data_IF_271523235019
#
_entry.id   IF_271523235019
#
_cell.length_a   1.000
_cell.length_b   1.000
_cell.length_c   1.000
_cell.angle_alpha   90.00
_cell.angle_beta   90.00
_cell.angle_gamma   90.00
#
_symmetry.space_group_name_H-M   'P 1'
#
loop_
_entity.id
_entity.type
_entity.pdbx_description
1 polymer ?
#
# COMPACT_ATOMS: atom_id res chain seq x y z
N UNK A 1 -49.65 -58.61 -24.67
CA UNK A 1 -51.14 -59.08 -24.08
C UNK A 1 -51.42 -57.40 -23.46
N UNK A 2 -52.77 -57.20 -23.61
CA UNK A 2 -53.39 -55.59 -22.77
C UNK A 2 -52.16 -53.95 -23.19
N UNK A 3 -52.90 -53.10 -23.29
CA UNK A 3 -54.34 -53.17 -23.50
C UNK A 3 -54.62 -51.47 -23.63
N UNK A 4 -55.57 -50.50 -24.18
CA UNK A 4 -55.90 -48.86 -24.24
C UNK A 4 -54.79 -47.86 -24.42
N UNK A 5 -54.56 -46.43 -24.58
CA UNK A 5 -55.91 -46.02 -25.33
C UNK A 5 -56.13 -44.39 -25.71
N UNK A 6 -56.44 -44.29 -26.91
CA UNK A 6 -56.86 -42.77 -26.54
C UNK A 6 -56.23 -41.54 -27.36
N UNK A 7 -56.61 -41.10 -28.29
CA UNK A 7 -56.71 -39.85 -29.24
C UNK A 7 -56.91 -38.60 -28.59
N UNK A 8 -56.07 -37.48 -28.67
CA UNK A 8 -57.07 -36.59 -30.26
C UNK A 8 -56.15 -35.01 -29.52
N UNK A 9 -56.01 -34.26 -30.84
CA UNK A 9 -56.57 -32.76 -31.30
C UNK A 9 -55.52 -31.69 -30.49
N UNK A 10 -54.89 -31.16 -31.61
CA UNK A 10 -54.36 -29.90 -31.81
C UNK A 10 -55.49 -28.59 -31.91
N UNK A 11 -54.87 -27.24 -31.28
CA UNK A 11 -55.81 -26.23 -32.01
C UNK A 11 -54.39 -25.21 -31.71
N UNK A 12 -54.10 -24.71 -33.04
CA UNK A 12 -53.43 -23.32 -33.37
C UNK A 12 -54.23 -22.22 -33.88
N UNK A 13 -53.07 -20.99 -33.81
CA UNK A 13 -53.33 -19.39 -34.03
C UNK A 13 -53.86 -18.48 -33.38
N UNK A 14 -53.08 -17.54 -33.00
CA UNK A 14 -52.63 -16.29 -33.61
C UNK A 14 -53.92 -15.14 -33.21
N UNK A 15 -53.54 -13.83 -33.13
CA UNK A 15 -52.40 -12.93 -33.69
C UNK A 15 -52.36 -11.29 -32.66
N UNK A 16 -51.07 -10.86 -32.72
CA UNK A 16 -51.32 -9.17 -32.38
C UNK A 16 -51.78 -8.52 -31.64
N UNK A 17 -51.19 -7.49 -30.43
CA UNK A 17 -50.00 -6.35 -30.66
C UNK A 17 -50.88 -4.99 -30.76
N UNK A 18 -50.04 -4.21 -30.10
CA UNK A 18 -50.29 -3.08 -30.03
C UNK A 18 -48.96 -2.68 -29.14
N UNK A 19 -48.48 -1.61 -29.43
CA UNK A 19 -47.39 -0.34 -28.91
C UNK A 19 -47.69 0.55 -28.37
N UNK A 20 -47.47 1.22 -26.79
CA UNK A 20 -47.28 2.42 -27.06
C UNK A 20 -46.32 2.61 -25.73
N UNK A 21 -45.68 3.86 -25.88
CA UNK A 21 -44.83 4.10 -25.48
C UNK A 21 -45.23 4.59 -23.81
N UNK A 22 -44.12 4.83 -23.58
CA UNK A 22 -44.01 5.39 -21.52
C UNK A 22 -43.16 5.14 -21.30
N UNK A 23 -42.02 7.04 -21.40
CA UNK A 23 -40.77 7.28 -20.91
C UNK A 23 -40.63 7.13 -19.49
N UNK A 24 -39.43 7.11 -19.09
CA UNK A 24 -38.92 7.78 -17.34
C UNK A 24 -38.77 7.11 -16.30
N UNK A 25 -38.25 5.66 -16.30
CA UNK A 25 -37.35 6.72 -14.79
C UNK A 25 -36.34 5.66 -14.86
N UNK A 26 -35.25 6.46 -15.06
CA UNK A 26 -33.55 6.23 -14.77
C UNK A 26 -33.37 6.22 -13.68
N UNK A 27 -33.79 5.17 -12.25
CA UNK A 27 -33.34 5.31 -11.22
C UNK A 27 -31.84 4.53 -11.37
N UNK A 28 -30.74 5.61 -11.15
CA UNK A 28 -30.01 5.98 -11.21
C UNK A 28 -29.64 4.94 -9.87
N UNK A 29 -29.52 3.32 -9.86
CA UNK A 29 -28.87 2.89 -9.19
C UNK A 29 -27.33 3.00 -8.94
N UNK A 30 -27.16 4.38 -7.78
CA UNK A 30 -25.81 4.30 -7.08
C UNK A 30 -26.15 3.12 -6.47
N UNK A 31 -25.42 1.91 -7.20
CA UNK A 31 -25.02 0.94 -6.61
C UNK A 31 -23.61 1.05 -5.96
N UNK A 32 -23.48 1.82 -4.44
CA UNK A 32 -22.18 1.91 -3.98
C UNK A 32 -21.49 0.39 -3.72
N UNK A 33 -21.24 -0.25 -4.67
CA UNK A 33 -20.72 -1.67 -5.13
C UNK A 33 -19.51 -0.95 -3.71
N UNK A 34 -18.94 -1.98 -3.06
CA UNK A 34 -17.86 -2.34 -2.63
C UNK A 34 -17.08 -2.32 -3.64
N UNK A 35 -15.36 -1.74 -3.42
CA UNK A 35 -14.83 -1.57 -4.92
C UNK A 35 -13.78 -2.42 -4.02
N UNK A 36 -12.78 -3.22 -4.06
CA UNK A 36 -11.94 -4.00 -3.54
C UNK A 36 -10.55 -2.91 -3.83
N UNK A 37 -9.52 -3.08 -2.65
CA UNK A 37 -8.61 -2.40 -2.17
C UNK A 37 -7.56 -2.90 -2.24
N UNK A 38 -7.62 -4.28 -1.74
CA UNK A 38 -5.89 -5.23 -1.38
C UNK A 38 -6.05 -5.93 -2.63
N UNK A 39 -5.22 -6.30 -3.59
CA UNK A 39 -4.89 -7.48 -4.52
C UNK A 39 -5.71 -6.76 -6.03
N UNK A 40 -5.31 -5.20 -6.38
CA UNK A 40 -5.65 -4.42 -7.43
C UNK A 40 -4.47 -3.67 -7.65
N UNK A 41 -4.55 -3.33 -8.88
CA UNK A 41 -3.34 -2.51 -8.92
C UNK A 41 -3.06 -0.51 -8.27
N UNK A 42 -2.13 -0.46 -8.03
CA UNK A 42 -1.95 0.66 -7.14
C UNK A 42 -2.73 2.19 -6.99
N UNK A 43 -2.84 1.87 -8.24
CA UNK A 43 -3.81 3.69 -9.08
C UNK A 43 -5.86 3.12 -8.39
N UNK A 44 -5.43 1.74 -9.25
CA UNK A 44 -6.82 1.75 -8.55
C UNK A 44 -7.83 1.13 -7.12
N UNK A 45 -6.66 0.82 -6.17
CA UNK A 45 -7.17 0.73 -5.03
C UNK A 45 -7.09 2.35 -4.69
N UNK A 46 -6.47 3.50 -4.43
CA UNK A 46 -6.10 4.81 -4.77
C UNK A 46 -7.56 5.39 -4.88
N UNK A 47 -8.43 4.95 -6.03
CA UNK A 47 -9.32 5.37 -6.64
C UNK A 47 -10.42 4.97 -5.95
N UNK A 48 -10.40 3.80 -5.41
CA UNK A 48 -11.70 2.85 -5.02
C UNK A 48 -11.47 3.39 -3.25
N UNK A 49 -10.78 3.65 -2.62
CA UNK A 49 -10.47 4.54 -1.48
C UNK A 49 -9.71 5.39 -1.34
N UNK A 50 -10.27 6.61 -1.05
CA UNK A 50 -9.74 7.93 -1.19
C UNK A 50 -9.42 8.45 0.13
N UNK A 51 -8.57 9.15 0.43
CA UNK A 51 -7.89 9.61 1.68
C UNK A 51 -8.69 10.69 1.98
N UNK A 52 -9.10 11.39 2.65
CA UNK A 52 -10.05 12.59 3.36
C UNK A 52 -9.24 13.72 3.04
N UNK A 53 -7.93 13.64 3.36
CA UNK A 53 -6.93 14.58 3.07
C UNK A 53 -6.03 15.03 2.13
N UNK A 54 -6.18 13.52 0.97
CA UNK A 54 -6.06 14.22 -0.94
C UNK A 54 -5.14 13.37 -0.95
N UNK A 55 -4.06 13.38 -0.04
CA UNK A 55 -3.01 12.30 -0.17
C UNK A 55 -3.53 10.90 -1.27
N UNK A 56 -2.76 10.37 -2.49
CA UNK A 56 -2.54 9.48 -3.01
C UNK A 56 -2.31 8.31 -2.70
N UNK A 57 -3.21 7.62 -1.75
CA UNK A 57 -2.16 7.00 -0.94
C UNK A 57 -4.50 6.30 -0.73
N UNK A 58 -4.01 4.62 -0.69
CA UNK A 58 -5.76 4.18 -0.21
C UNK A 58 -5.95 4.53 1.22
N UNK A 59 -7.00 4.92 1.94
CA UNK A 59 -7.36 5.13 3.11
C UNK A 59 -6.88 3.92 4.23
N UNK A 60 -7.39 2.99 3.24
CA UNK A 60 -6.85 1.86 4.27
C UNK A 60 -5.24 2.01 4.58
N UNK A 61 -4.41 2.00 3.99
CA UNK A 61 -2.96 2.11 4.09
C UNK A 61 -2.70 3.40 5.15
N UNK A 62 -3.20 4.17 5.41
CA UNK A 62 -3.46 6.11 5.99
C UNK A 62 -3.81 5.73 7.62
N UNK A 63 -5.06 4.89 7.16
CA UNK A 63 -5.12 4.22 8.77
C UNK A 63 -4.42 3.12 9.38
N UNK A 64 -4.00 2.38 8.39
CA UNK A 64 -2.39 1.09 9.18
C UNK A 64 -1.53 1.85 9.97
N UNK A 65 -1.08 2.77 8.83
CA UNK A 65 0.40 3.94 9.58
C UNK A 65 0.16 4.63 10.93
N UNK A 66 -1.41 5.54 10.45
CA UNK A 66 -1.83 6.62 11.32
C UNK A 66 -1.94 5.56 12.98
N UNK A 67 -2.41 4.77 12.92
CA UNK A 67 -2.81 3.81 14.08
C UNK A 67 -1.21 3.19 14.32
N UNK A 68 -0.39 2.38 13.97
CA UNK A 68 0.57 2.57 14.40
C UNK A 68 1.49 3.67 14.82
N UNK A 69 1.73 4.69 14.54
CA UNK A 69 2.31 5.95 14.83
C UNK A 69 1.93 6.63 15.65
N UNK A 70 -0.29 6.31 16.35
CA UNK A 70 -0.07 6.64 17.63
C UNK A 70 0.12 5.69 18.72
N UNK A 71 -0.29 4.20 18.32
CA UNK A 71 -0.23 3.27 19.46
C UNK A 71 0.86 2.35 19.13
N UNK A 72 1.88 2.39 18.32
CA UNK A 72 2.52 0.36 18.12
C UNK A 72 3.85 1.40 18.08
N UNK A 73 3.98 2.50 18.11
CA UNK A 73 5.47 3.08 17.89
C UNK A 73 6.77 2.77 19.07
N UNK A 74 6.03 1.87 20.37
CA UNK A 74 7.11 1.41 21.47
C UNK A 74 6.54 0.02 21.66
N UNK A 75 5.65 -0.55 20.58
CA UNK A 75 5.30 -2.12 21.00
C UNK A 75 6.35 -3.02 20.42
N UNK A 76 6.97 -3.51 21.03
CA UNK A 76 8.11 -4.45 20.83
C UNK A 76 7.57 -5.66 19.33
N UNK A 77 8.53 -5.53 18.86
CA UNK A 77 8.52 -6.02 17.87
C UNK A 77 7.13 -6.01 16.46
N UNK A 78 6.76 -5.03 16.94
CA UNK A 78 6.13 -4.33 16.06
C UNK A 78 6.56 -4.52 14.00
N UNK A 79 5.47 -4.88 13.54
CA UNK A 79 6.46 -5.39 11.53
C UNK A 79 6.53 -6.92 12.03
N UNK A 80 7.69 -7.73 12.90
CA UNK A 80 7.63 -8.32 13.33
C UNK A 80 6.70 -9.68 13.72
N UNK A 81 5.80 -9.29 14.75
CA UNK A 81 5.02 -9.95 15.22
C UNK A 81 4.16 -10.07 14.41
N UNK A 82 3.17 -11.02 14.34
CA UNK A 82 1.92 -11.36 13.15
C UNK A 82 0.52 -11.67 13.96
N UNK A 83 -0.06 -10.65 13.65
CA UNK A 83 -1.33 -10.70 14.21
C UNK A 83 -2.47 -12.45 13.82
N UNK A 84 -3.62 -12.79 14.15
CA UNK A 84 -4.22 -13.73 13.81
C UNK A 84 -4.31 -14.07 12.71
N UNK A 85 -4.59 -15.15 11.83
CA UNK A 85 -4.91 -15.26 10.44
C UNK A 85 -6.33 -14.63 9.86
N UNK A 86 -7.12 -15.15 11.20
CA UNK A 86 -8.50 -14.96 11.05
C UNK A 86 -9.08 -13.89 10.96
N UNK A 87 -7.86 -13.07 11.66
CA UNK A 87 -8.03 -11.48 12.18
C UNK A 87 -7.76 -10.41 10.77
N UNK A 88 -6.86 -10.89 10.57
CA UNK A 88 -6.70 -10.36 9.03
C UNK A 88 -7.14 -10.76 7.96
N UNK A 89 -8.16 -12.01 7.93
CA UNK A 89 -8.82 -12.19 6.97
C UNK A 89 -10.48 -11.12 7.03
N UNK A 90 -10.29 -10.68 8.53
CA UNK A 90 -11.67 -10.05 8.70
C UNK A 90 -11.60 -8.51 8.06
N UNK A 91 -10.10 -8.44 8.84
CA UNK A 91 -9.87 -6.57 8.53
C UNK A 91 -9.44 -6.49 6.93
N UNK A 92 -8.77 -7.48 6.38
CA UNK A 92 -9.11 -7.78 4.75
C UNK A 92 -10.44 -7.39 3.67
N UNK A 93 -11.57 -8.23 4.85
CA UNK A 93 -12.47 -8.30 4.28
C UNK A 93 -13.34 -6.88 4.09
N UNK A 94 -12.93 -6.61 5.47
CA UNK A 94 -14.02 -4.83 5.95
C UNK A 94 -12.87 -3.94 5.21
N UNK A 95 -11.77 -3.77 4.68
CA UNK A 95 -10.90 -3.02 3.82
C UNK A 95 -11.66 -2.82 2.39
N UNK A 96 -11.51 -4.22 1.88
CA UNK A 96 -12.21 -4.58 0.66
C UNK A 96 -13.73 -4.02 0.61
N UNK A 97 -15.07 -3.82 1.49
CA UNK A 97 -16.18 -3.39 1.88
C UNK A 97 -16.12 -2.39 1.58
N UNK A 98 -14.98 -1.56 2.41
CA UNK A 98 -15.28 -0.12 2.65
C UNK A 98 -15.93 -0.01 4.02
N UNK A 99 -15.86 -1.34 4.81
CA UNK A 99 -16.55 -1.24 6.22
C UNK A 99 -15.07 -0.83 7.20
N UNK A 100 -15.50 -0.22 8.40
CA UNK A 100 -15.31 0.72 9.13
C UNK A 100 -13.62 -0.95 9.85
N UNK A 101 -12.35 0.04 9.77
CA UNK A 101 -11.47 -0.92 10.44
C UNK A 101 -11.43 -0.39 11.77
N UNK A 102 -11.37 -1.51 13.11
CA UNK A 102 -11.27 -1.39 14.10
C UNK A 102 -10.20 -2.04 14.67
N UNK A 103 -8.89 -1.33 14.85
CA UNK A 103 -7.74 -2.08 14.95
C UNK A 103 -7.66 -1.85 16.59
N UNK A 104 -7.52 -3.18 17.12
CA UNK A 104 -7.49 -3.66 18.78
C UNK A 104 -5.90 -3.95 19.17
N UNK A 105 -5.57 -4.05 18.28
CA UNK A 105 -3.78 -4.41 18.64
C UNK A 105 -3.20 -3.72 17.12
N UNK A 106 -1.72 -2.50 17.56
CA UNK A 106 -1.16 -2.33 16.86
C UNK A 106 -0.65 -3.68 15.81
N UNK A 107 -0.71 -4.29 15.60
CA UNK A 107 -0.24 -5.42 15.03
C UNK A 107 -0.96 -6.37 13.86
N UNK A 108 -2.26 -5.69 14.35
CA UNK A 108 -3.23 -5.55 13.05
C UNK A 108 -3.46 -4.72 12.07
N UNK A 109 -2.78 -3.30 12.66
CA UNK A 109 -2.55 -2.41 11.49
C UNK A 109 -1.44 -2.75 10.52
N UNK A 110 -0.32 -3.24 11.35
CA UNK A 110 1.19 -3.64 10.94
C UNK A 110 1.35 -4.94 9.62
N UNK A 111 0.02 -5.84 10.14
CA UNK A 111 -0.35 -6.95 9.47
C UNK A 111 -0.94 -6.88 8.21
N UNK A 112 -2.09 -5.57 8.43
CA UNK A 112 -2.64 -4.73 7.52
C UNK A 112 -2.18 -4.40 6.04
N UNK A 113 -1.31 -3.62 6.61
CA UNK A 113 -0.31 -2.97 5.72
C UNK A 113 0.69 -4.00 5.28
N UNK A 114 1.37 -4.53 5.76
CA UNK A 114 2.00 -6.24 5.02
C UNK A 114 1.28 -6.71 4.04
N UNK A 115 0.22 -7.16 4.36
CA UNK A 115 -0.73 -7.72 3.79
C UNK A 115 -0.97 -6.80 2.17
N UNK A 116 -1.40 -5.28 2.09
CA UNK A 116 -1.82 -4.59 1.27
C UNK A 116 -0.64 -4.51 0.11
N UNK A 117 0.97 -4.09 0.98
CA UNK A 117 2.06 -4.36 -0.40
C UNK A 117 2.49 -5.45 -1.08
N UNK A 118 2.24 -6.73 -0.10
CA UNK A 118 2.39 -7.95 -0.95
C UNK A 118 1.57 -8.57 -1.85
N UNK A 119 0.39 -7.84 -2.18
CA UNK A 119 -0.67 -8.33 -2.68
C UNK A 119 -0.86 -7.54 -3.83
N UNK A 120 -0.36 -6.38 -4.20
CA UNK A 120 -0.33 -5.14 -5.22
C UNK A 120 0.65 -6.24 -6.09
N UNK A 121 -0.52 -5.93 -7.43
CA UNK A 121 0.10 -6.64 -8.76
C UNK A 121 1.61 -6.37 -9.20
N UNK A 122 1.95 -5.27 -8.91
CA UNK A 122 2.98 -4.58 -8.86
C UNK A 122 3.58 -4.31 -7.84
N UNK A 123 5.18 -4.45 -7.66
CA UNK A 123 5.60 -3.59 -5.96
C UNK A 123 6.22 -2.43 -6.76
N UNK A 124 5.44 -1.31 -5.33
CA UNK A 124 5.62 0.06 -5.53
C UNK A 124 6.90 0.68 -6.12
N UNK A 125 8.22 0.27 -6.19
CA UNK A 125 9.03 0.60 -6.27
C UNK A 125 9.17 0.30 -8.26
N UNK A 126 8.15 -0.66 -8.35
CA UNK A 126 8.36 -0.76 -10.13
C UNK A 126 6.75 0.02 -10.68
N UNK A 127 7.73 0.94 -11.63
CA UNK A 127 6.55 1.89 -12.08
C UNK A 127 7.28 2.32 -13.87
N UNK A 128 6.63 2.72 -14.58
CA UNK A 128 6.87 3.38 -16.08
C UNK A 128 7.86 4.63 -15.42
N UNK A 129 8.95 4.86 -15.97
CA UNK A 129 9.84 4.00 -17.46
C UNK A 129 10.77 3.12 -17.06
N UNK A 130 10.87 2.97 -15.71
CA UNK A 130 12.38 2.36 -15.56
C UNK A 130 11.97 0.52 -15.03
N UNK A 131 12.92 0.03 -16.16
CA UNK A 131 13.21 -1.20 -15.96
C UNK A 131 13.36 -2.36 -14.54
N UNK A 132 12.56 -3.45 -14.66
CA UNK A 132 12.89 -3.99 -13.37
C UNK A 132 14.38 -3.99 -12.59
N UNK A 133 14.81 -4.14 -11.24
CA UNK A 133 15.93 -4.29 -10.83
C UNK A 133 16.73 -2.90 -10.96
N UNK A 134 16.43 -1.69 -12.04
CA UNK A 134 16.84 -0.26 -12.08
C UNK A 134 17.41 0.38 -10.66
N UNK A 135 15.98 0.22 -9.30
CA UNK A 135 16.58 1.17 -8.73
C UNK A 135 17.27 0.40 -7.41
N UNK A 136 17.75 -1.20 -7.38
CA UNK A 136 18.40 -1.78 -6.91
C UNK A 136 20.23 -2.10 -7.70
N UNK A 137 20.01 -1.61 -8.85
CA UNK A 137 21.02 -1.78 -9.69
C UNK A 137 21.48 -0.12 -9.52
N UNK A 138 21.24 0.60 -9.57
CA UNK A 138 21.87 2.08 -8.20
C UNK A 138 22.12 2.42 -7.54
N UNK A 139 21.16 1.54 -6.47
CA UNK A 139 21.77 1.50 -5.09
C UNK A 139 22.71 0.77 -5.02
N UNK A 140 23.03 -0.35 -5.15
CA UNK A 140 24.34 -1.46 -5.47
C UNK A 140 25.74 -0.45 -5.65
N UNK A 141 25.66 0.87 -6.50
CA UNK A 141 26.71 1.82 -6.66
C UNK A 141 27.03 2.43 -5.44
N UNK A 142 26.34 2.34 -4.21
CA UNK A 142 26.50 3.12 -3.02
C UNK A 142 27.85 2.38 -2.54
N UNK A 143 28.52 3.29 -2.15
CA UNK A 143 30.59 3.46 -1.56
C UNK A 143 30.06 3.72 -0.11
N UNK A 144 29.08 4.21 0.65
CA UNK A 144 28.57 5.05 1.81
C UNK A 144 28.65 3.49 2.74
N UNK A 145 29.18 3.64 3.87
CA UNK A 145 28.63 2.71 4.93
C UNK A 145 27.31 2.34 5.12
N UNK A 146 27.27 1.27 6.12
CA UNK A 146 25.67 0.56 5.98
C UNK A 146 24.82 1.17 7.18
N UNK A 147 25.70 1.44 7.97
CA UNK A 147 24.24 2.33 9.30
C UNK A 147 24.57 3.96 9.02
N UNK A 148 25.18 4.45 8.11
CA UNK A 148 25.01 6.42 7.46
C UNK A 148 24.38 6.38 6.56
N UNK A 149 23.93 7.68 6.56
CA UNK A 149 22.98 8.42 5.66
C UNK A 149 23.68 8.04 4.55
N UNK A 150 22.96 8.52 3.12
CA UNK A 150 23.68 8.02 1.65
C UNK A 150 24.56 9.55 1.31
N UNK A 151 25.51 9.83 1.05
CA UNK A 151 25.83 11.26 0.87
C UNK A 151 26.51 11.30 -0.38
N UNK A 152 26.19 10.03 -1.25
CA UNK A 152 27.28 9.79 -2.34
C UNK A 152 26.01 10.18 -3.76
N UNK A 153 26.28 9.72 -4.61
CA UNK A 153 26.13 10.33 -6.29
C UNK A 153 24.32 9.25 -5.98
N UNK A 154 24.67 8.57 -5.48
CA UNK A 154 23.54 7.23 -5.48
C UNK A 154 22.04 8.44 -4.94
N UNK A 155 22.50 8.55 -4.10
CA UNK A 155 21.28 9.11 -3.21
C UNK A 155 20.68 10.25 -4.30
N UNK A 156 21.45 10.68 -5.04
CA UNK A 156 21.18 12.10 -6.17
C UNK A 156 20.25 11.18 -7.41
N UNK A 157 20.86 10.20 -7.96
CA UNK A 157 19.98 9.15 -8.73
C UNK A 157 19.04 8.70 -8.04
N UNK A 158 19.09 8.38 -7.01
CA UNK A 158 17.57 7.79 -6.44
C UNK A 158 16.36 8.60 -6.10
N UNK A 159 16.82 9.68 -5.36
CA UNK A 159 16.16 11.13 -5.45
C UNK A 159 15.18 11.70 -6.67
N UNK A 160 16.22 11.94 -8.13
CA UNK A 160 15.81 11.67 -9.37
C UNK A 160 14.46 10.85 -10.04
N UNK A 161 15.02 9.51 -10.00
CA UNK A 161 14.01 8.33 -10.15
C UNK A 161 12.58 8.77 -9.59
N UNK A 162 12.79 9.14 -8.20
CA UNK A 162 11.53 9.37 -7.44
C UNK A 162 10.76 10.22 -7.81
N UNK A 163 11.52 11.38 -8.66
CA UNK A 163 10.54 12.62 -9.00
C UNK A 163 9.78 11.90 -10.01
N UNK A 164 10.05 11.09 -11.11
CA UNK A 164 9.75 10.07 -11.91
C UNK A 164 8.45 9.38 -11.97
N UNK A 165 8.17 9.16 -10.61
CA UNK A 165 7.55 8.46 -10.02
C UNK A 165 5.93 9.07 -10.23
N UNK A 166 5.03 7.85 -10.46
CA UNK A 166 3.04 8.05 -10.30
C UNK A 166 3.01 8.73 -8.80
N UNK A 167 2.10 9.75 -9.33
CA UNK A 167 1.71 10.19 -7.81
C UNK A 167 1.35 8.87 -6.80
N UNK A 168 0.86 8.03 -6.67
CA UNK A 168 0.21 7.04 -5.93
C UNK A 168 1.55 6.51 -5.32
N UNK A 169 2.42 5.95 -6.50
CA UNK A 169 3.77 5.40 -5.84
C UNK A 169 4.66 6.21 -4.78
N UNK A 170 4.60 7.45 -5.58
CA UNK A 170 6.05 8.22 -4.60
C UNK A 170 4.94 8.24 -3.03
N UNK A 171 3.90 8.92 -3.22
CA UNK A 171 2.96 8.85 -1.76
C UNK A 171 3.72 7.88 -0.84
N UNK A 172 2.78 6.54 -1.51
CA UNK A 172 3.39 4.90 -0.83
C UNK A 172 4.75 4.49 -0.70
N UNK A 173 5.45 4.91 -1.50
CA UNK A 173 6.90 5.12 -1.07
C UNK A 173 7.38 5.92 0.16
N UNK A 174 6.66 6.89 0.30
CA UNK A 174 7.49 8.16 0.99
C UNK A 174 6.73 7.70 2.26
N UNK A 175 5.39 7.66 2.51
CA UNK A 175 4.74 7.26 3.50
C UNK A 175 5.62 5.84 4.88
N UNK A 176 5.34 4.91 3.80
CA UNK A 176 6.26 3.40 4.27
C UNK A 176 7.53 3.98 4.79
N UNK A 177 8.48 4.61 4.29
CA UNK A 177 9.76 5.05 4.20
C UNK A 177 9.93 5.95 5.50
N UNK A 178 9.24 6.71 5.97
CA UNK A 178 8.89 7.82 6.83
C UNK A 178 8.50 6.86 7.80
N UNK A 179 7.83 6.57 7.79
CA UNK A 179 6.95 5.42 8.59
C UNK A 179 8.00 4.46 9.26
N UNK A 180 8.72 4.10 8.59
CA UNK A 180 9.81 2.81 9.03
C UNK A 180 11.17 3.97 9.55
N UNK A 181 11.44 4.95 9.46
CA UNK A 181 11.95 5.45 10.38
C UNK A 181 11.70 6.14 11.23
N UNK A 182 10.46 6.32 11.73
CA UNK A 182 10.16 6.47 13.17
C UNK A 182 9.85 5.37 13.93
N UNK A 183 9.51 4.11 13.59
CA UNK A 183 9.76 2.75 14.03
C UNK A 183 11.09 2.52 14.52
N UNK A 184 12.45 3.05 13.63
CA UNK A 184 13.83 2.80 13.67
C UNK A 184 14.43 3.79 14.98
N UNK A 185 13.70 5.24 14.85
CA UNK A 185 13.95 5.88 16.27
C UNK A 185 13.48 5.57 17.73
N UNK A 186 12.66 4.67 16.92
CA UNK A 186 11.87 3.70 18.86
C UNK A 186 12.65 2.98 18.55
N UNK A 187 13.53 2.09 18.46
CA UNK A 187 14.32 0.70 18.41
C UNK A 187 14.39 0.49 19.81
N UNK A 188 14.93 1.50 20.88
CA UNK A 188 15.34 1.46 22.37
C UNK A 188 14.19 0.44 22.85
N UNK A 189 12.93 1.06 22.68
CA UNK A 189 11.72 0.21 23.16
C UNK A 189 11.28 -0.83 22.13
N UNK A 190 11.09 -0.76 20.95
CA UNK A 190 9.93 -1.30 20.09
C UNK A 190 11.26 -2.73 19.49
N UNK A 191 12.62 -2.58 19.68
CA UNK A 191 13.15 -3.47 19.43
C UNK A 191 13.79 -3.48 17.87
N UNK A 192 13.06 -2.96 17.06
CA UNK A 192 13.12 -2.83 15.39
C UNK A 192 14.42 -2.34 15.15
N UNK A 193 15.89 -2.86 14.79
CA UNK A 193 16.34 -1.89 14.18
C UNK A 193 16.46 -1.29 12.84
N UNK A 194 17.51 -1.19 12.22
CA UNK A 194 17.29 -0.74 10.79
C UNK A 194 17.58 -2.54 9.85
N UNK A 195 18.65 -3.50 10.33
CA UNK A 195 18.48 -4.26 9.99
C UNK A 195 17.83 -5.49 10.35
N UNK A 196 16.71 -5.46 11.35
CA UNK A 196 15.73 -6.45 11.95
C UNK A 196 14.02 -5.92 11.13
N UNK A 197 13.84 -4.39 11.02
CA UNK A 197 13.28 -4.09 10.04
C UNK A 197 13.25 -4.05 8.82
N UNK A 198 14.44 -3.44 8.16
CA UNK A 198 14.70 -4.08 6.56
C UNK A 198 14.85 -5.26 6.23
N UNK A 199 14.94 -6.25 7.06
CA UNK A 199 14.78 -7.68 6.29
C UNK A 199 13.28 -8.01 5.63
N UNK A 200 12.13 -7.21 7.11
CA UNK A 200 10.78 -7.32 6.44
C UNK A 200 10.99 -6.36 5.50
N UNK A 201 11.21 -5.64 5.14
CA UNK A 201 10.48 -4.61 4.40
C UNK A 201 11.51 -4.56 3.00
N UNK A 202 12.46 -5.46 2.88
CA UNK A 202 12.73 -6.44 1.51
C UNK A 202 12.00 -7.81 1.23
N UNK A 203 11.28 -8.26 2.12
CA UNK A 203 10.13 -9.14 1.78
C UNK A 203 9.21 -8.38 1.77
N UNK A 204 8.59 -7.48 1.92
CA UNK A 204 7.22 -6.96 1.36
C UNK A 204 7.50 -6.21 0.26
N UNK A 205 8.45 -5.30 -0.25
CA UNK A 205 8.26 -4.69 -1.25
C UNK A 205 9.35 -5.21 -2.54
N UNK A 206 9.94 -6.61 -2.04
CA UNK A 206 10.65 -7.19 -3.29
C UNK A 206 11.60 -6.30 -3.88
N UNK A 207 12.47 -5.79 -2.82
CA UNK A 207 13.74 -5.02 -3.35
C UNK A 207 15.30 -5.07 -2.37
N UNK A 208 16.46 -4.91 -3.13
CA UNK A 208 17.84 -5.32 -2.02
C UNK A 208 17.29 -4.52 -0.40
N UNK A 209 18.55 -5.24 0.19
CA UNK A 209 18.98 -4.44 1.27
C UNK A 209 19.47 -3.34 1.21
N UNK A 210 19.84 -2.90 -0.03
CA UNK A 210 21.09 -1.33 -0.03
C UNK A 210 19.90 -0.72 -0.57
N UNK A 211 18.57 -0.80 -1.23
CA UNK A 211 17.18 -0.07 -1.88
C UNK A 211 16.93 0.85 -0.05
N UNK A 212 16.90 -0.35 0.82
CA UNK A 212 15.81 -0.70 1.90
C UNK A 212 16.60 0.60 2.80
N UNK A 213 18.08 0.21 2.59
CA UNK A 213 19.10 0.80 3.62
C UNK A 213 18.98 2.43 3.32
N UNK A 214 18.97 2.77 2.33
CA UNK A 214 19.56 3.75 1.75
C UNK A 214 17.89 4.71 2.28
N UNK A 215 17.22 4.18 1.74
CA UNK A 215 15.54 4.76 1.57
C UNK A 215 15.02 5.24 3.09
N UNK A 216 15.13 3.70 4.04
CA UNK A 216 14.89 4.50 5.32
C UNK A 216 16.12 5.38 5.87
N UNK A 217 17.21 5.45 5.57
CA UNK A 217 18.41 6.43 6.38
C UNK A 217 18.08 8.25 5.62
N UNK A 218 17.53 7.93 3.97
CA UNK A 218 17.34 9.11 3.41
C UNK A 218 16.37 9.53 3.53
N UNK A 219 15.16 9.24 4.14
CA UNK A 219 13.90 9.60 4.22
C UNK A 219 13.50 11.16 4.23
N UNK A 220 13.87 11.50 6.04
CA UNK A 220 13.65 12.69 6.16
C UNK A 220 15.26 13.24 7.44
N UNK A 221 15.06 14.42 7.81
CA UNK A 221 16.56 14.28 8.64
C UNK A 221 16.11 13.65 10.47
N UNK A 222 17.03 12.81 10.67
CA UNK A 222 16.77 12.53 12.23
C UNK A 222 16.72 13.78 13.07
N UNK A 223 16.31 13.81 14.20
CA UNK A 223 15.97 15.10 14.90
C UNK A 223 17.37 15.46 15.90
N UNK A 224 18.49 14.83 15.66
CA UNK A 224 19.43 15.14 16.44
C UNK A 224 20.48 15.63 15.53
N UNK A 225 20.92 16.97 16.09
CA UNK A 225 22.26 17.49 15.15
C UNK A 225 22.99 16.71 14.36
N UNK A 226 23.00 16.18 13.16
CA UNK A 226 23.98 15.11 12.01
C UNK A 226 24.76 17.20 12.05
N UNK A 227 25.73 16.78 12.82
CA UNK A 227 26.80 17.52 12.75
C UNK A 227 27.82 17.21 11.45
N UNK A 228 27.73 18.12 10.44
CA UNK A 228 28.11 17.80 9.21
C UNK A 228 29.83 17.87 8.93
N UNK A 229 30.22 16.89 9.69
CA UNK A 229 31.57 16.69 9.66
C UNK A 229 32.03 16.82 7.94
N UNK A 230 32.38 17.85 7.69
CA UNK A 230 32.93 18.19 6.32
C UNK A 230 32.45 17.45 4.61
N UNK A 231 31.77 16.04 5.04
CA UNK A 231 30.93 15.24 3.69
C UNK A 231 29.64 16.45 3.60
N UNK A 232 29.73 15.62 2.17
CA UNK A 232 28.33 16.41 1.16
C UNK A 232 27.09 16.77 2.16
N UNK A 233 26.43 17.27 1.95
CA UNK A 233 25.13 17.23 2.53
C UNK A 233 24.14 16.11 2.48
N UNK A 234 23.48 15.84 3.32
CA UNK A 234 22.71 14.62 3.23
C UNK A 234 21.57 15.00 1.82
N UNK A 235 20.89 14.16 1.02
CA UNK A 235 19.80 14.03 0.36
C UNK A 235 18.72 13.80 0.85
N UNK A 236 17.74 14.31 1.18
CA UNK A 236 16.63 13.79 2.05
C UNK A 236 15.33 13.76 0.60
N UNK A 237 14.73 12.57 0.72
CA UNK A 237 13.79 11.60 -0.10
C UNK A 237 12.28 12.75 -0.21
N UNK A 238 11.96 12.57 0.85
CA UNK A 238 10.75 13.16 1.25
C UNK A 238 10.87 14.19 2.27
N UNK A 239 11.26 14.90 2.22
CA UNK A 239 11.75 16.05 2.91
C UNK A 239 10.37 17.24 3.03
N UNK A 240 9.80 17.17 1.59
CA UNK A 240 8.26 17.84 1.26
C UNK A 240 7.39 16.95 1.59
N UNK A 241 7.09 16.04 1.89
CA UNK A 241 5.97 14.84 2.11
C UNK A 241 5.15 15.49 3.59
N UNK A 242 3.96 16.03 3.26
CA UNK A 242 3.34 16.02 4.71
C UNK A 242 2.56 14.47 5.52
N UNK A 243 4.21 14.34 7.01
CA UNK A 243 3.72 13.11 7.02
C UNK A 243 4.03 14.03 8.27
N UNK A 244 3.06 13.51 9.71
CA UNK A 244 2.55 13.75 11.09
C UNK A 244 3.93 13.75 11.53
N UNK A 245 4.49 15.13 12.37
CA UNK A 245 5.34 15.01 12.92
C UNK A 245 4.68 14.81 14.17
#
# INVERSE_FOLDING_TARGET
MMLFGKKNKEKKLAKQGTRSDSVDRSSGSQGSGAKQVLGVPLSLAVKNNKCYDGVPIPMVVRQCIDYVESEGLDMEGIYRVSAPITRLDELEKLANSGGKLDFVDPHDAAGLLKRFLRQLPEHVLRFAPFEPGLFEGVAETCVCKADSICTCDTAGKLKEMLSLAPKENFYLIAYVFLHAKHVIQRQKDNKMTLSALGVLLQAMLSVTKNVIRIFILNAAPGGESETSTGERKPIYFFDQVPFKK
#
